data_IF_063294691093
#
_entry.id   IF_063294691093
#
_cell.length_a   1.000
_cell.length_b   1.000
_cell.length_c   1.000
_cell.angle_alpha   90.00
_cell.angle_beta   90.00
_cell.angle_gamma   90.00
#
_symmetry.space_group_name_H-M   'P 1'
#
loop_
_entity.id
_entity.type
_entity.pdbx_description
1 polymer ?
#
# COMPACT_ATOMS: atom_id res chain seq x y z
N UNK A 1 -17.34 -6.20 -2.22
CA UNK A 1 -18.53 -6.48 -3.12
C UNK A 1 -18.91 -7.91 -3.40
N UNK A 2 -17.60 -8.60 -3.58
CA UNK A 2 -17.58 -9.68 -3.54
C UNK A 2 -18.47 -10.44 -2.63
N UNK A 3 -17.64 -10.33 -1.36
CA UNK A 3 -18.74 -10.66 0.12
C UNK A 3 -19.55 -10.56 0.38
N UNK A 4 -20.46 -9.01 -0.02
CA UNK A 4 -21.47 -8.86 0.32
C UNK A 4 -22.39 -9.48 -1.10
N UNK A 5 -21.93 -9.87 -2.08
CA UNK A 5 -22.80 -10.69 -3.06
C UNK A 5 -22.58 -12.41 -2.41
N UNK A 6 -21.92 -12.33 -1.76
CA UNK A 6 -21.95 -13.84 -1.81
C UNK A 6 -22.48 -14.12 -0.22
N UNK A 7 -22.87 -13.38 0.19
CA UNK A 7 -23.75 -13.72 1.49
C UNK A 7 -24.93 -13.52 0.99
N UNK A 8 -25.64 -12.17 0.30
CA UNK A 8 -27.21 -12.19 -0.23
C UNK A 8 -27.51 -12.73 -0.99
N UNK A 9 -26.41 -13.48 -1.94
CA UNK A 9 -27.26 -14.27 -3.02
C UNK A 9 -26.96 -16.11 -3.13
N UNK A 10 -26.46 -16.32 -1.68
CA UNK A 10 -25.95 -17.50 -1.23
C UNK A 10 -26.76 -19.13 -2.10
N UNK A 11 -28.28 -18.68 -1.64
CA UNK A 11 -29.51 -19.04 -2.00
C UNK A 11 -29.05 -19.38 -3.27
N UNK A 12 -29.40 -18.22 -4.34
CA UNK A 12 -29.47 -18.19 -5.65
C UNK A 12 -28.74 -18.37 -7.00
N UNK A 13 -27.22 -17.73 -6.08
CA UNK A 13 -26.08 -18.57 -6.78
C UNK A 13 -25.37 -18.98 -6.04
N UNK A 14 -25.57 -20.65 -5.42
CA UNK A 14 -24.01 -21.18 -4.56
C UNK A 14 -23.19 -21.15 -5.14
N UNK A 15 -22.95 -21.55 -6.35
CA UNK A 15 -21.77 -21.89 -6.71
C UNK A 15 -20.95 -20.94 -6.57
N UNK A 16 -21.37 -19.66 -7.26
CA UNK A 16 -20.40 -18.63 -7.34
C UNK A 16 -20.43 -17.84 -6.05
N UNK A 17 -21.22 -17.76 -4.88
CA UNK A 17 -21.21 -17.21 -3.75
C UNK A 17 -20.05 -18.58 -3.03
N UNK A 18 -19.98 -19.48 -2.90
CA UNK A 18 -19.04 -20.77 -2.06
C UNK A 18 -17.41 -20.10 -2.99
N UNK A 19 -17.21 -20.08 -4.38
CA UNK A 19 -16.26 -19.65 -4.55
C UNK A 19 -15.75 -18.07 -4.49
N UNK A 20 -16.12 -17.39 -4.12
CA UNK A 20 -16.13 -16.02 -3.82
C UNK A 20 -15.58 -15.90 -2.51
N UNK A 21 -16.44 -16.70 -1.76
CA UNK A 21 -15.98 -17.22 -0.47
C UNK A 21 -14.41 -17.08 0.16
N UNK A 22 -14.57 -18.62 -0.81
CA UNK A 22 -13.29 -19.54 -0.84
C UNK A 22 -12.24 -18.63 -1.35
N UNK A 23 -12.40 -17.61 -2.40
CA UNK A 23 -11.11 -17.19 -3.10
C UNK A 23 -10.63 -15.63 -1.52
N UNK A 24 -12.27 -15.00 -1.11
CA UNK A 24 -11.89 -14.20 -0.07
C UNK A 24 -10.97 -14.64 0.96
N UNK A 25 -10.83 -15.89 1.11
CA UNK A 25 -10.20 -16.80 2.50
C UNK A 25 -9.07 -16.57 2.45
N UNK A 26 -8.65 -17.32 1.15
CA UNK A 26 -6.99 -17.05 0.57
C UNK A 26 -6.45 -15.65 0.63
N UNK A 27 -7.47 -14.78 0.06
CA UNK A 27 -6.80 -13.57 0.06
C UNK A 27 -6.77 -12.95 1.37
N UNK A 28 -7.33 -13.32 2.40
CA UNK A 28 -7.41 -13.13 4.06
C UNK A 28 -6.10 -13.18 4.21
N UNK A 29 -5.41 -14.36 4.00
CA UNK A 29 -3.91 -14.17 4.46
C UNK A 29 -2.76 -13.68 4.30
N UNK A 30 -3.16 -13.21 2.60
CA UNK A 30 -2.12 -12.47 2.40
C UNK A 30 -2.40 -11.00 2.89
N UNK A 31 -3.68 -10.64 2.85
CA UNK A 31 -3.77 -9.06 2.89
C UNK A 31 -3.81 -8.61 4.29
N UNK A 32 -3.55 -9.34 5.51
CA UNK A 32 -3.29 -8.95 6.55
C UNK A 32 -1.71 -8.45 7.11
N UNK A 33 -0.90 -9.08 6.58
CA UNK A 33 0.05 -8.28 6.09
C UNK A 33 0.55 -7.13 5.54
N UNK A 34 -0.66 -6.93 5.13
CA UNK A 34 -0.20 -4.96 4.64
C UNK A 34 -0.75 -3.92 5.93
N UNK A 35 -1.07 -5.02 6.90
CA UNK A 35 -1.55 -3.65 8.15
C UNK A 35 -0.63 -4.15 9.30
N UNK A 36 -0.17 -2.77 9.70
CA UNK A 36 0.72 -2.46 10.87
C UNK A 36 -0.07 -2.68 12.08
N UNK A 37 0.48 -2.96 13.17
CA UNK A 37 0.28 -3.11 14.30
C UNK A 37 -0.71 -2.03 15.66
N UNK A 38 -0.08 -1.11 14.86
CA UNK A 38 -0.92 -0.01 15.27
C UNK A 38 -2.27 0.32 14.52
N UNK A 39 -2.56 0.16 13.20
CA UNK A 39 -3.51 0.40 12.84
C UNK A 39 -3.18 0.88 11.28
N UNK A 40 -1.79 1.55 11.01
CA UNK A 40 -1.42 2.07 9.60
C UNK A 40 -1.75 0.65 8.29
N UNK A 41 -1.56 1.33 7.55
CA UNK A 41 -1.32 0.66 5.71
C UNK A 41 -0.19 0.49 5.16
N UNK A 42 -0.24 -0.25 4.35
CA UNK A 42 0.86 0.26 2.91
C UNK A 42 -0.10 0.96 2.28
N UNK A 43 1.08 2.37 1.70
CA UNK A 43 0.22 3.46 1.39
C UNK A 43 0.69 2.86 0.00
N UNK A 44 -0.45 1.77 -0.92
CA UNK A 44 0.08 1.56 -1.70
C UNK A 44 -1.34 1.28 -3.03
N UNK A 45 -1.00 2.03 -4.08
CA UNK A 45 -1.84 2.04 -5.42
C UNK A 45 -2.74 3.46 -5.48
N UNK A 46 -3.76 3.54 -6.36
CA UNK A 46 -4.49 4.61 -6.54
C UNK A 46 -5.56 4.98 -5.52
N UNK A 47 -6.64 5.82 -5.33
CA UNK A 47 -7.28 5.53 -4.37
C UNK A 47 -7.39 6.25 -3.07
N UNK A 48 -6.26 6.24 -2.76
CA UNK A 48 -5.55 6.46 -1.32
C UNK A 48 -6.36 7.36 -0.69
N UNK A 49 -6.67 8.60 -1.40
CA UNK A 49 -7.68 9.25 -0.65
C UNK A 49 -8.97 8.43 0.02
N UNK A 50 -9.62 7.37 0.07
CA UNK A 50 -10.31 6.23 0.31
C UNK A 50 -10.06 5.39 2.02
N UNK A 51 -9.19 6.37 2.73
CA UNK A 51 -8.35 6.05 3.58
C UNK A 51 -9.06 4.88 4.58
N UNK A 52 -10.37 5.10 4.85
CA UNK A 52 -10.28 4.10 5.79
C UNK A 52 -11.26 2.65 4.95
N UNK A 53 -11.18 2.54 3.51
CA UNK A 53 -11.67 1.75 3.22
C UNK A 53 -10.53 0.42 2.60
N UNK A 54 -9.20 1.05 2.87
CA UNK A 54 -7.83 0.05 2.99
C UNK A 54 -8.81 -1.11 3.90
N UNK A 55 -9.25 -0.73 5.35
CA UNK A 55 -9.99 -2.16 5.56
C UNK A 55 -10.88 -2.22 5.60
N UNK A 56 -12.03 -2.28 4.73
CA UNK A 56 -13.22 -2.36 4.06
C UNK A 56 -13.12 -4.33 3.99
N UNK A 57 -12.46 -4.54 2.91
CA UNK A 57 -11.97 -6.00 3.12
C UNK A 57 -12.40 -6.68 4.59
N UNK A 58 -12.24 -5.97 5.59
CA UNK A 58 -11.97 -6.88 6.63
C UNK A 58 -13.72 -7.04 7.52
N UNK A 59 -14.73 -5.57 6.83
CA UNK A 59 -15.84 -5.69 7.55
C UNK A 59 -16.88 -6.26 6.65
N UNK A 60 -16.35 -6.37 5.34
CA UNK A 60 -16.74 -7.96 4.55
C UNK A 60 -16.69 -9.02 5.28
N UNK A 61 -15.24 -9.67 5.26
CA UNK A 61 -15.42 -10.29 6.07
C UNK A 61 -16.26 -11.14 7.54
N UNK A 62 -15.90 -9.74 8.35
CA UNK A 62 -17.51 -10.03 9.17
C UNK A 62 -18.88 -9.90 8.71
N UNK A 63 -19.30 -8.78 8.18
CA UNK A 63 -20.80 -9.09 7.60
C UNK A 63 -20.75 -10.98 7.11
N UNK A 64 -19.73 -11.07 6.16
CA UNK A 64 -20.29 -12.49 5.59
C UNK A 64 -19.71 -13.60 6.99
N UNK A 65 -19.28 -13.40 8.11
CA UNK A 65 -18.86 -14.67 8.64
C UNK A 65 -17.81 -15.19 8.21
N UNK A 66 -16.61 -15.08 7.90
CA UNK A 66 -15.72 -16.00 7.04
C UNK A 66 -15.06 -16.07 8.19
N UNK A 67 -14.72 -17.88 8.27
CA UNK A 67 -14.11 -18.16 9.08
C UNK A 67 -12.46 -17.84 8.80
N UNK A 68 -12.15 -16.91 9.17
CA UNK A 68 -10.60 -16.84 8.71
C UNK A 68 -9.76 -16.48 9.52
N UNK A 69 -10.06 -15.46 10.56
CA UNK A 69 -9.77 -15.32 12.05
C UNK A 69 -10.56 -14.91 12.75
N UNK A 70 -10.60 -14.87 14.13
CA UNK A 70 -11.37 -14.58 15.35
C UNK A 70 -11.96 -13.49 15.32
N UNK A 71 -13.43 -13.27 15.66
CA UNK A 71 -13.88 -11.66 15.55
C UNK A 71 -13.38 -11.01 16.63
N UNK A 72 -12.82 -11.70 17.27
CA UNK A 72 -11.73 -10.54 18.00
C UNK A 72 -10.84 -9.45 16.91
N UNK A 73 -10.02 -10.68 16.31
CA UNK A 73 -8.95 -10.35 15.80
C UNK A 73 -9.07 -9.36 14.21
N UNK A 74 -10.68 -9.63 13.86
CA UNK A 74 -11.05 -9.04 12.43
C UNK A 74 -11.48 -7.50 13.35
N UNK A 75 -12.31 -7.89 14.76
CA UNK A 75 -12.98 -6.27 15.30
C UNK A 75 -11.41 -5.41 15.01
N UNK A 76 -10.52 -5.52 15.77
CA UNK A 76 -9.21 -5.06 16.03
C UNK A 76 -8.55 -4.38 14.83
N UNK A 77 -7.96 -5.40 13.57
CA UNK A 77 -7.77 -4.52 12.42
C UNK A 77 -8.98 -3.45 12.12
N UNK A 78 -9.98 -3.96 12.36
CA UNK A 78 -11.23 -2.66 11.74
C UNK A 78 -10.79 -1.45 12.89
N UNK A 79 -10.89 -1.57 13.70
CA UNK A 79 -11.00 -0.64 14.97
C UNK A 79 -9.06 0.30 15.61
N UNK A 80 -8.73 -0.69 15.45
CA UNK A 80 -7.03 0.01 15.47
C UNK A 80 -6.80 1.21 14.24
N UNK A 81 -6.96 0.58 12.82
CA UNK A 81 -6.97 1.28 11.37
C UNK A 81 -7.74 2.53 12.09
N UNK A 82 -9.31 2.66 12.19
CA UNK A 82 -10.04 3.69 12.50
C UNK A 82 -9.36 4.64 13.63
N UNK A 83 -9.24 3.83 14.24
CA UNK A 83 -8.22 5.02 15.35
C UNK A 83 -6.98 6.17 14.90
N UNK A 84 -6.62 4.80 14.45
CA UNK A 84 -5.00 5.73 13.70
C UNK A 84 -5.09 6.22 12.49
N UNK A 85 -5.88 6.30 11.58
CA UNK A 85 -6.63 7.43 10.79
C UNK A 85 -7.11 8.96 11.75
N UNK A 86 -7.92 8.61 12.79
CA UNK A 86 -8.35 9.84 13.37
C UNK A 86 -7.34 10.33 14.30
N UNK A 87 -6.12 10.33 14.54
CA UNK A 87 -4.82 10.62 15.19
C UNK A 87 -4.07 11.66 13.73
N UNK A 88 -4.77 11.48 12.48
CA UNK A 88 -4.25 12.26 11.86
C UNK A 88 -5.05 13.63 10.83
N UNK A 89 -4.05 14.18 10.44
CA UNK A 89 -4.79 15.42 10.17
C UNK A 89 -5.57 15.46 9.09
N UNK A 90 -6.73 14.81 9.15
CA UNK A 90 -7.61 14.28 7.76
C UNK A 90 -8.69 15.27 7.38
N UNK A 91 -9.07 16.00 8.04
CA UNK A 91 -10.39 16.97 8.57
C UNK A 91 -10.04 18.12 8.45
N UNK A 92 -11.25 18.86 7.63
CA UNK A 92 -10.50 20.92 7.37
C UNK A 92 -11.40 21.25 9.25
N UNK A 93 -11.04 22.52 9.02
CA UNK A 93 -11.80 23.60 10.12
C UNK A 93 -13.10 22.86 10.71
N UNK A 94 -14.07 22.32 9.93
CA UNK A 94 -15.45 22.45 9.75
C UNK A 94 -16.07 20.94 9.90
N UNK A 95 -14.94 19.61 10.35
CA UNK A 95 -14.92 18.76 10.56
C UNK A 95 -15.38 17.61 8.77
N UNK A 96 -15.14 18.21 8.13
CA UNK A 96 -15.08 17.51 6.73
C UNK A 96 -14.12 16.71 6.26
N UNK A 97 -14.50 15.61 5.89
CA UNK A 97 -13.13 15.19 5.05
C UNK A 97 -12.52 15.62 3.76
N UNK A 98 -11.11 15.64 4.09
CA UNK A 98 -10.17 16.59 3.24
C UNK A 98 -9.65 15.42 1.55
N UNK A 99 -9.59 15.90 0.67
CA UNK A 99 -8.70 15.34 -0.38
C UNK A 99 -7.48 15.12 0.07
N UNK A 100 -6.76 14.15 0.03
CA UNK A 100 -5.56 14.01 0.72
C UNK A 100 -4.83 12.44 0.70
N UNK A 101 -4.63 12.36 1.66
CA UNK A 101 -4.04 10.88 2.37
C UNK A 101 -3.80 11.24 4.10
N UNK A 102 -2.61 10.87 4.32
CA UNK A 102 -2.63 11.58 6.00
C UNK A 102 -2.52 12.79 6.62
N UNK A 103 -3.07 13.87 5.57
CA UNK A 103 -3.09 14.82 5.67
C UNK A 103 -3.85 15.97 4.13
N UNK A 104 -4.19 16.74 4.28
CA UNK A 104 -5.06 17.39 2.72
C UNK A 104 -3.29 17.97 1.89
N UNK A 105 -3.85 17.14 0.53
CA UNK A 105 -2.86 16.71 -0.45
C UNK A 105 -3.34 17.02 -1.52
N UNK A 106 -3.81 18.00 -2.97
CA UNK A 106 -4.52 17.60 -3.79
C UNK A 106 -3.97 16.97 -4.50
N UNK A 107 -2.54 17.10 -4.82
CA UNK A 107 -1.86 16.32 -5.78
C UNK A 107 -1.14 14.81 -5.84
N UNK A 108 -2.28 14.06 -4.59
CA UNK A 108 -2.83 12.95 -4.24
C UNK A 108 -4.03 12.53 -5.29
N UNK A 109 -4.43 13.58 -5.60
CA UNK A 109 -5.58 13.44 -6.28
C UNK A 109 -5.09 12.66 -7.71
N UNK A 110 -6.47 11.64 -8.26
CA UNK A 110 -6.96 11.40 -9.28
C UNK A 110 -7.81 12.23 -9.85
N UNK A 111 -7.95 12.65 -11.41
CA UNK A 111 -8.59 13.25 -12.40
C UNK A 111 -10.39 13.02 -11.88
N UNK A 112 -10.78 11.49 -11.14
CA UNK A 112 -12.30 11.71 -10.74
C UNK A 112 -12.43 12.13 -9.73
N UNK A 113 -11.36 12.34 -8.81
CA UNK A 113 -11.89 12.52 -7.53
C UNK A 113 -12.66 14.53 -7.58
N UNK A 114 -13.70 14.31 -6.38
CA UNK A 114 -14.42 15.45 -6.36
C UNK A 114 -14.28 15.72 -4.54
N UNK A 115 -15.30 16.74 -3.91
CA UNK A 115 -15.20 16.73 -2.78
C UNK A 115 -16.14 15.93 -1.73
N UNK A 116 -17.12 14.96 -2.28
CA UNK A 116 -17.59 13.75 -1.93
C UNK A 116 -16.93 12.44 -2.11
N UNK A 117 -15.67 12.29 -2.75
CA UNK A 117 -15.05 11.31 -3.08
C UNK A 117 -14.35 10.76 -1.69
N UNK A 118 -13.88 11.41 -0.53
CA UNK A 118 -13.38 10.81 0.60
C UNK A 118 -14.04 9.40 1.51
N UNK A 119 -15.52 10.04 1.04
CA UNK A 119 -16.76 9.30 1.63
C UNK A 119 -17.08 8.10 1.50
N UNK A 120 -16.01 7.85 0.14
CA UNK A 120 -16.40 5.88 -0.23
C UNK A 120 -15.00 5.65 1.17
N UNK A 121 -14.67 5.91 2.12
CA UNK A 121 -14.16 5.46 3.42
C UNK A 121 -15.28 4.81 4.06
N UNK A 122 -17.27 5.35 3.76
CA UNK A 122 -17.76 4.81 4.60
C UNK A 122 -17.97 3.10 4.78
N UNK A 123 -17.49 2.35 3.54
CA UNK A 123 -17.47 1.01 3.45
C UNK A 123 -16.97 0.59 4.39
N UNK A 124 -16.56 0.95 5.08
CA UNK A 124 -15.85 -0.13 6.54
C UNK A 124 -16.66 0.08 7.61
N UNK A 125 -17.86 0.67 7.39
CA UNK A 125 -19.16 0.97 8.28
C UNK A 125 -20.11 -0.31 7.81
N UNK A 126 -19.78 -1.37 6.76
CA UNK A 126 -20.54 -2.53 6.50
C UNK A 126 -20.78 -3.21 7.65
N UNK A 127 -19.84 -2.66 8.53
CA UNK A 127 -20.15 -3.98 9.75
C UNK A 127 -21.41 -3.37 10.80
N UNK A 128 -21.86 -1.71 10.67
CA UNK A 128 -23.03 -1.38 11.23
C UNK A 128 -24.24 -2.06 10.85
N UNK A 129 -24.31 -3.19 9.62
CA UNK A 129 -25.28 -4.37 9.51
C UNK A 129 -25.43 -5.67 10.05
N UNK A 130 -24.53 -5.66 10.82
CA UNK A 130 -25.08 -6.26 11.42
C UNK A 130 -25.50 -6.58 12.88
N UNK A 131 -26.11 -7.61 13.41
CA UNK A 131 -27.29 -7.69 14.30
C UNK A 131 -26.33 -7.41 15.94
N UNK A 132 -27.26 -6.86 16.60
CA UNK A 132 -26.61 -6.37 17.90
C UNK A 132 -25.85 -7.29 18.78
N UNK A 133 -26.15 -8.88 18.61
CA UNK A 133 -25.72 -9.64 19.18
C UNK A 133 -24.97 -10.79 18.22
N UNK A 134 -24.16 -10.21 17.23
CA UNK A 134 -23.38 -10.89 16.93
C UNK A 134 -21.74 -10.75 17.11
N UNK A 135 -21.23 -12.05 17.00
CA UNK A 135 -19.80 -12.68 17.67
C UNK A 135 -19.11 -11.36 17.39
N UNK A 136 -19.04 -10.69 16.62
CA UNK A 136 -18.19 -9.36 16.46
C UNK A 136 -18.28 -8.25 17.27
N UNK A 137 -19.48 -8.05 17.62
CA UNK A 137 -19.95 -7.16 18.98
C UNK A 137 -19.51 -7.86 20.09
N UNK A 138 -19.40 -9.33 20.07
CA UNK A 138 -19.67 -9.55 21.41
C UNK A 138 -18.08 -9.84 21.73
N UNK A 139 -17.72 -10.21 20.78
CA UNK A 139 -15.62 -10.34 20.50
C UNK A 139 -14.78 -9.34 21.88
N UNK A 140 -14.36 -9.65 22.59
CA UNK A 140 -13.21 -8.42 23.03
C UNK A 140 -12.51 -8.15 21.90
N UNK A 141 -11.49 -7.04 21.47
CA UNK A 141 -10.98 -6.54 20.41
C UNK A 141 -9.21 -7.35 21.06
N UNK A 142 -8.80 -7.88 19.43
CA UNK A 142 -8.04 -8.23 19.96
C UNK A 142 -6.33 -8.14 18.98
N UNK A 143 -5.18 -8.00 19.36
CA UNK A 143 -4.02 -7.80 18.92
C UNK A 143 -3.87 -8.05 17.47
N UNK A 144 -3.21 -7.75 16.74
CA UNK A 144 -2.30 -8.17 15.13
C UNK A 144 -1.90 -9.57 15.66
N UNK A 145 -2.43 -10.91 15.21
CA UNK A 145 -1.31 -12.08 15.29
C UNK A 145 0.13 -12.37 15.10
N UNK A 146 0.34 -12.70 15.60
CA UNK A 146 1.81 -13.53 15.57
C UNK A 146 1.99 -13.84 13.76
N UNK A 147 2.76 -13.04 12.86
CA UNK A 147 2.70 -12.91 11.19
C UNK A 147 3.91 -13.38 11.40
N UNK A 148 4.83 -14.38 10.20
CA UNK A 148 6.12 -14.01 10.00
C UNK A 148 6.62 -13.25 9.59
N UNK A 149 8.25 -12.94 10.09
CA UNK A 149 8.43 -11.56 9.56
C UNK A 149 8.65 -11.16 8.42
N UNK A 150 8.43 -11.91 7.56
CA UNK A 150 8.63 -11.93 5.67
C UNK A 150 7.53 -12.79 5.43
N UNK A 151 6.89 -12.29 4.76
CA UNK A 151 5.63 -13.00 3.75
C UNK A 151 5.87 -12.60 2.16
N UNK A 152 5.97 -13.48 1.43
CA UNK A 152 5.99 -13.52 -0.13
C UNK A 152 4.41 -13.63 -0.44
N UNK A 153 3.70 -12.75 -1.33
CA UNK A 153 2.72 -12.82 -2.06
C UNK A 153 3.23 -13.09 -3.66
N UNK A 154 3.95 -14.07 -4.05
CA UNK A 154 4.15 -15.15 -5.49
C UNK A 154 2.90 -13.93 -6.97
N UNK A 155 1.52 -14.44 -6.59
CA UNK A 155 0.88 -13.88 -7.58
C UNK A 155 0.85 -12.53 -7.98
N UNK A 156 1.05 -11.37 -6.97
CA UNK A 156 1.31 -10.25 -6.79
C UNK A 156 2.99 -9.51 -6.83
N UNK A 157 3.98 -10.33 -7.40
CA UNK A 157 5.06 -9.89 -6.87
C UNK A 157 5.29 -8.98 -5.72
N UNK A 158 4.88 -9.24 -4.74
CA UNK A 158 5.15 -8.64 -3.34
C UNK A 158 5.57 -9.11 -2.42
N UNK A 159 6.72 -8.40 -1.48
CA UNK A 159 7.29 -9.50 -0.15
C UNK A 159 7.00 -8.27 1.13
N UNK A 160 6.24 -8.57 1.80
CA UNK A 160 5.92 -7.51 2.91
C UNK A 160 6.91 -8.04 4.33
N UNK A 161 7.95 -7.02 4.63
CA UNK A 161 8.42 -7.09 6.21
C UNK A 161 7.75 -6.47 7.24
N UNK A 162 7.57 -7.06 7.90
CA UNK A 162 6.91 -7.24 9.51
C UNK A 162 8.33 -6.10 10.79
N UNK A 163 8.15 -5.10 10.76
CA UNK A 163 9.64 -5.06 11.88
C UNK A 163 8.76 -4.13 13.30
N UNK A 164 10.15 -4.79 14.27
CA UNK A 164 9.31 -4.17 15.78
C UNK A 164 8.06 -4.64 16.13
N UNK A 165 7.73 -6.06 15.99
CA UNK A 165 6.41 -6.71 16.57
C UNK A 165 5.39 -5.75 15.68
N UNK A 166 5.34 -6.36 14.15
CA UNK A 166 4.81 -5.60 13.39
C UNK A 166 4.40 -3.80 13.36
N UNK A 167 5.16 -2.90 14.10
CA UNK A 167 4.80 -1.65 13.90
C UNK A 167 4.92 -1.25 12.90
N UNK A 168 6.04 -1.40 12.26
CA UNK A 168 6.60 -1.07 10.79
C UNK A 168 6.61 -2.18 9.72
N UNK A 169 5.81 -1.60 9.04
CA UNK A 169 5.43 -3.01 7.75
C UNK A 169 6.64 -2.14 6.17
N UNK A 170 6.86 -2.81 5.86
CA UNK A 170 7.50 -2.33 4.38
C UNK A 170 6.93 -3.46 3.73
N UNK A 171 6.51 -3.03 2.37
CA UNK A 171 6.68 -3.54 1.04
C UNK A 171 7.18 -3.54 -0.21
N UNK A 172 8.23 -4.46 -0.29
CA UNK A 172 9.31 -5.09 -1.40
C UNK A 172 7.76 -5.13 -2.94
N UNK A 173 7.90 -4.52 -3.78
CA UNK A 173 7.37 -4.45 -5.08
C UNK A 173 8.01 -4.11 -6.15
N UNK A 174 7.56 -4.86 -7.47
CA UNK A 174 7.83 -4.60 -8.60
C UNK A 174 7.03 -4.81 -9.75
N UNK A 175 6.77 -4.60 -10.89
CA UNK A 175 6.33 -4.65 -12.01
C UNK A 175 4.46 -4.38 -11.94
N UNK A 176 4.02 -3.81 -10.98
CA UNK A 176 2.49 -3.01 -10.77
C UNK A 176 2.83 -2.14 -11.99
N UNK A 177 1.81 -2.11 -12.70
CA UNK A 177 1.33 -0.82 -13.50
C UNK A 177 -0.20 -0.21 -13.66
N UNK A 178 -0.36 0.69 -13.07
CA UNK A 178 -1.58 0.99 -13.79
C UNK A 178 -1.66 1.15 -14.96
N UNK A 179 -2.83 0.74 -15.70
CA UNK A 179 -2.81 1.12 -17.33
C UNK A 179 -3.77 2.04 -17.96
N UNK A 180 -4.58 3.15 -16.62
CA UNK A 180 -5.15 3.38 -17.02
C UNK A 180 -4.41 5.20 -17.13
N UNK A 181 -3.52 5.22 -16.49
CA UNK A 181 -2.26 6.09 -16.10
C UNK A 181 -2.83 7.48 -15.70
N UNK A 182 -3.26 6.99 -14.11
CA UNK A 182 -3.90 8.44 -13.21
C UNK A 182 -2.60 9.22 -12.87
N UNK A 183 -2.80 10.33 -12.45
CA UNK A 183 -2.21 11.22 -12.17
C UNK A 183 -0.57 10.72 -11.43
N UNK A 184 0.35 10.59 -11.36
CA UNK A 184 1.60 10.08 -10.39
C UNK A 184 1.27 8.57 -10.23
N UNK A 185 1.06 7.63 -11.46
CA UNK A 185 0.90 6.22 -11.26
C UNK A 185 1.86 5.99 -10.71
N UNK A 186 3.38 6.20 -11.40
CA UNK A 186 4.57 5.59 -10.72
C UNK A 186 4.78 6.01 -9.44
N UNK A 187 4.39 6.99 -8.58
CA UNK A 187 5.05 7.60 -7.15
C UNK A 187 3.55 6.19 -6.53
N UNK A 188 2.49 5.46 -7.00
CA UNK A 188 1.93 5.09 -5.96
C UNK A 188 1.79 3.48 -6.67
N UNK A 189 2.23 2.95 -7.95
CA UNK A 189 2.40 1.67 -8.23
C UNK A 189 3.90 1.05 -8.23
N UNK A 190 4.67 2.23 -8.43
CA UNK A 190 5.95 1.42 -8.99
C UNK A 190 7.18 1.55 -8.95
N UNK A 191 7.21 2.45 -7.58
CA UNK A 191 8.38 2.16 -6.22
C UNK A 191 9.34 0.80 -6.26
N UNK A 192 10.55 1.02 -5.72
CA UNK A 192 10.78 -0.18 -5.27
C UNK A 192 10.37 -0.88 -3.64
N UNK A 193 10.11 0.56 -2.59
CA UNK A 193 9.50 -0.02 -1.39
C UNK A 193 8.17 0.86 -1.07
N UNK A 194 7.36 0.36 -0.25
CA UNK A 194 6.32 1.50 0.28
C UNK A 194 6.47 0.69 1.90
N UNK A 195 5.95 2.26 2.74
CA UNK A 195 6.37 2.09 4.09
C UNK A 195 4.99 2.29 4.70
N UNK A 196 4.70 1.72 6.20
CA UNK A 196 3.57 2.36 6.93
C UNK A 196 3.73 3.56 7.71
N UNK A 197 5.57 3.51 7.95
CA UNK A 197 6.07 4.71 8.81
C UNK A 197 6.21 5.65 8.42
N UNK A 198 6.89 6.22 7.45
CA UNK A 198 7.58 6.80 6.87
C UNK A 198 6.45 7.80 5.80
N UNK A 199 6.90 8.79 5.29
CA UNK A 199 6.15 9.39 4.81
C UNK A 199 6.29 9.52 3.34
N UNK A 200 4.49 8.86 2.56
CA UNK A 200 4.15 8.68 1.29
C UNK A 200 4.84 9.61 0.35
N UNK A 201 5.88 9.82 -0.50
CA UNK A 201 6.10 11.28 -1.42
C UNK A 201 5.52 10.66 -2.80
N UNK A 202 5.03 11.90 -3.53
CA UNK A 202 4.52 11.85 -4.78
C UNK A 202 5.55 12.88 -5.55
N UNK A 203 5.91 13.03 -6.87
CA UNK A 203 6.58 13.63 -7.47
C UNK A 203 5.53 15.08 -7.74
N UNK A 204 6.55 16.29 -7.80
CA UNK A 204 5.39 17.24 -8.99
C UNK A 204 5.89 17.58 -10.21
N UNK A 205 7.08 17.07 -10.14
CA UNK A 205 7.22 17.35 -11.98
C UNK A 205 8.90 16.73 -11.84
N UNK A 206 9.48 16.75 -13.17
CA UNK A 206 10.72 15.76 -13.58
C UNK A 206 11.70 16.94 -13.71
N UNK A 207 11.10 18.13 -13.74
CA UNK A 207 12.76 18.72 -13.75
C UNK A 207 13.23 19.35 -12.60
N UNK A 208 14.51 18.88 -12.17
CA UNK A 208 15.36 18.81 -10.91
C UNK A 208 14.77 17.71 -10.19
N UNK A 209 15.92 17.60 -9.39
CA UNK A 209 16.05 16.08 -8.40
C UNK A 209 14.76 16.61 -7.34
N UNK A 210 15.09 18.17 -7.12
CA UNK A 210 14.13 18.28 -5.86
C UNK A 210 12.78 18.44 -6.36
N UNK A 211 12.03 17.84 -7.43
CA UNK A 211 10.60 18.33 -7.45
C UNK A 211 10.28 16.72 -8.05
N UNK A 212 11.25 16.08 -8.85
CA UNK A 212 10.97 14.28 -8.84
C UNK A 212 11.03 13.81 -7.86
N UNK A 213 11.83 14.16 -6.62
CA UNK A 213 11.15 13.57 -5.58
C UNK A 213 11.17 12.10 -5.61
N UNK A 214 12.84 11.55 -5.12
CA UNK A 214 12.82 10.31 -5.49
C UNK A 214 13.18 9.50 -3.74
N UNK A 215 11.80 8.80 -3.99
CA UNK A 215 11.36 8.16 -3.12
C UNK A 215 11.06 6.59 -3.35
N UNK A 216 12.13 5.84 -2.51
CA UNK A 216 12.04 4.54 -2.38
C UNK A 216 12.23 3.88 -4.29
N UNK A 217 13.16 4.48 -5.23
CA UNK A 217 13.53 4.26 -6.56
C UNK A 217 14.52 5.02 -6.75
N UNK A 218 15.02 4.16 -7.69
CA UNK A 218 16.39 4.76 -8.58
C UNK A 218 15.86 5.53 -9.47
N UNK A 219 16.15 6.76 -9.57
CA UNK A 219 15.88 7.69 -10.91
C UNK A 219 17.81 7.79 -11.08
N UNK A 220 17.24 8.25 -12.48
CA UNK A 220 18.37 8.65 -13.11
C UNK A 220 18.13 9.84 -14.72
N UNK A 221 19.12 10.33 -14.78
CA UNK A 221 19.12 11.54 -16.01
C UNK A 221 20.01 11.37 -17.17
N UNK A 222 19.91 11.93 -18.00
CA UNK A 222 20.76 12.08 -19.34
C UNK A 222 21.46 13.28 -19.39
N UNK A 223 21.81 14.00 -17.95
CA UNK A 223 22.39 15.17 -18.24
C UNK A 223 21.34 16.59 -18.18
N UNK A 224 20.23 16.42 -18.48
CA UNK A 224 19.00 17.24 -18.93
C UNK A 224 18.77 17.88 -17.97
N UNK A 225 18.89 17.46 -16.53
CA UNK A 225 17.97 17.67 -15.27
C UNK A 225 16.83 16.76 -15.21
N UNK A 226 16.12 16.11 -16.17
CA UNK A 226 15.05 15.69 -16.11
C UNK A 226 15.46 14.14 -15.58
N UNK A 227 14.44 13.92 -14.38
CA UNK A 227 15.00 12.89 -13.71
C UNK A 227 13.60 11.49 -14.21
N UNK A 228 14.06 10.12 -14.10
CA UNK A 228 12.97 9.26 -14.34
C UNK A 228 13.46 7.83 -13.95
N UNK A 229 12.53 7.58 -13.47
CA UNK A 229 12.72 5.99 -12.60
C UNK A 229 11.81 5.37 -13.60
N UNK A 230 12.19 3.97 -12.67
CA UNK A 230 11.09 2.84 -13.27
C UNK A 230 9.64 3.22 -13.36
N UNK A 231 8.64 2.69 -14.99
CA UNK A 231 7.45 2.71 -14.70
C UNK A 231 6.92 1.19 -15.30
N UNK A 232 7.34 0.84 -16.55
CA UNK A 232 7.23 -0.26 -16.76
C UNK A 232 8.18 -1.52 -16.42
N UNK A 233 8.16 -2.44 -16.57
CA UNK A 233 8.95 -3.83 -16.46
C UNK A 233 8.95 -4.86 -17.64
N UNK A 234 10.29 -4.92 -17.95
CA UNK A 234 10.14 -6.17 -19.11
C UNK A 234 10.35 -7.70 -18.39
N UNK A 235 10.63 -7.94 -17.89
CA UNK A 235 10.44 -8.83 -16.87
C UNK A 235 10.16 -8.85 -15.15
N UNK A 236 9.62 -9.33 -14.42
CA UNK A 236 9.51 -9.49 -13.19
C UNK A 236 9.64 -11.06 -12.70
N UNK A 237 10.01 -11.52 -11.56
CA UNK A 237 9.97 -13.15 -11.37
C UNK A 237 10.49 -12.81 -9.87
N UNK A 238 9.81 -14.07 -8.92
CA UNK A 238 10.25 -13.67 -7.55
C UNK A 238 11.14 -14.89 -7.74
N UNK A 239 12.92 -14.79 -7.41
CA UNK A 239 13.25 -16.40 -6.86
C UNK A 239 13.84 -16.47 -5.14
N UNK A 240 13.83 -17.12 -4.86
CA UNK A 240 14.94 -17.09 -3.37
C UNK A 240 14.74 -16.60 -2.42
N UNK A 241 13.26 -15.77 -2.22
CA UNK A 241 12.77 -14.98 -1.26
C UNK A 241 12.77 -13.44 -1.83
N UNK A 242 13.81 -13.32 -2.91
CA UNK A 242 13.60 -11.64 -3.55
C UNK A 242 12.66 -11.45 -4.59
N UNK A 243 12.95 -10.34 -5.37
CA UNK A 243 12.58 -9.41 -6.32
C UNK A 243 13.21 -9.69 -7.46
N UNK A 244 13.02 -9.95 -8.63
CA UNK A 244 13.84 -9.75 -9.70
C UNK A 244 13.13 -8.83 -10.66
N UNK A 245 13.51 -7.68 -11.45
CA UNK A 245 13.22 -7.13 -12.34
C UNK A 245 13.72 -6.39 -13.44
N UNK A 246 13.72 -6.75 -14.76
CA UNK A 246 14.20 -5.65 -15.54
C UNK A 246 13.83 -4.89 -15.94
N UNK A 247 14.23 -3.29 -16.53
CA UNK A 247 13.30 -2.29 -16.69
C UNK A 247 14.71 -1.20 -17.50
N UNK A 248 13.66 -0.95 -18.62
CA UNK A 248 14.37 0.32 -19.08
C UNK A 248 13.85 1.27 -19.11
N UNK A 249 14.65 2.71 -18.22
CA UNK A 249 14.26 3.89 -19.02
C UNK A 249 14.41 5.04 -19.90
N UNK A 250 15.63 4.25 -21.06
CA UNK A 250 15.56 4.46 -22.20
C UNK A 250 15.48 3.29 -23.05
N UNK A 251 15.36 2.57 -24.33
CA UNK A 251 15.51 1.87 -25.46
C UNK A 251 17.44 1.38 -25.46
N UNK A 252 18.08 2.28 -24.48
CA UNK A 252 19.55 1.73 -25.00
C UNK A 252 20.22 1.51 -23.32
N UNK A 253 19.47 1.32 -22.19
CA UNK A 253 19.55 1.84 -20.90
C UNK A 253 18.94 0.50 -20.13
N UNK A 254 18.93 -0.51 -20.00
CA UNK A 254 18.97 -1.32 -19.51
C UNK A 254 19.14 -1.65 -17.96
N UNK A 255 18.56 -1.68 -17.23
CA UNK A 255 18.65 -1.72 -15.70
C UNK A 255 18.06 -3.25 -14.83
N UNK A 256 18.78 -3.61 -14.10
CA UNK A 256 18.47 -4.97 -13.65
C UNK A 256 18.33 -5.11 -12.13
N UNK A 257 17.26 -5.29 -11.55
CA UNK A 257 17.41 -4.91 -10.35
C UNK A 257 16.85 -5.80 -8.93
N UNK A 258 17.95 -5.97 -8.12
CA UNK A 258 17.02 -7.13 -7.19
C UNK A 258 16.86 -6.08 -5.55
N UNK A 259 15.49 -6.44 -5.29
CA UNK A 259 14.92 -6.16 -4.12
C UNK A 259 15.28 -7.76 -2.51
N UNK A 260 15.82 -7.82 -1.94
CA UNK A 260 16.31 -8.82 -0.97
C UNK A 260 15.43 -8.17 0.19
N UNK A 261 15.14 -9.17 0.71
CA UNK A 261 14.74 -8.79 2.19
C UNK A 261 15.93 -9.29 3.01
N UNK A 262 15.98 -8.32 4.11
CA UNK A 262 17.46 -8.74 4.81
C UNK A 262 17.11 -8.09 6.35
N UNK A 263 16.76 -9.35 7.41
CA UNK A 263 16.27 -8.63 8.64
C UNK A 263 15.18 -7.57 8.65
N UNK A 264 15.75 -6.48 9.65
CA UNK A 264 15.19 -5.24 9.50
C UNK A 264 15.53 -4.24 8.48
N UNK A 265 16.25 -4.68 7.16
CA UNK A 265 16.07 -3.86 6.37
C UNK A 265 15.94 -4.58 5.16
N UNK A 266 15.74 -4.17 3.74
CA UNK A 266 16.22 -4.26 2.47
C UNK A 266 16.94 -4.21 1.53
N UNK A 267 17.83 -5.03 0.98
CA UNK A 267 19.08 -4.22 0.01
C UNK A 267 18.17 -4.16 -1.36
N UNK A 268 18.52 -2.90 -2.04
CA UNK A 268 18.52 -3.27 -3.50
C UNK A 268 19.77 -2.81 -4.19
N UNK A 269 19.90 -4.02 -5.04
CA UNK A 269 20.99 -4.30 -6.00
C UNK A 269 20.50 -3.60 -7.32
N UNK A 270 21.31 -2.98 -7.79
CA UNK A 270 21.25 -2.20 -9.28
C UNK A 270 22.54 -3.00 -10.57
N UNK A 271 22.05 -3.62 -11.49
CA UNK A 271 23.16 -3.69 -12.71
C UNK A 271 22.30 -3.06 -13.91
N UNK A 272 23.22 -1.68 -14.13
CA UNK A 272 22.94 -0.75 -15.12
C UNK A 272 24.05 -1.05 -16.46
N UNK A 273 23.45 -1.65 -17.68
CA UNK A 273 24.20 -1.72 -18.28
C UNK A 273 23.41 -0.12 -19.62
N UNK A 274 24.47 0.78 -19.50
CA UNK A 274 23.96 1.60 -20.77
C UNK A 274 25.40 1.96 -21.71
N UNK A 275 24.97 2.93 -22.80
CA UNK A 275 26.00 2.84 -23.52
C UNK A 275 26.45 4.67 -23.41
N UNK A 276 25.50 5.22 -22.44
CA UNK A 276 25.79 6.14 -22.29
C UNK A 276 26.27 7.11 -21.18
N UNK A 277 26.58 7.78 -20.40
CA UNK A 277 26.83 8.69 -19.33
C UNK A 277 25.44 9.26 -18.41
N UNK A 278 24.98 8.50 -17.58
CA UNK A 278 23.90 8.62 -16.51
C UNK A 278 24.35 9.58 -15.36
N UNK A 279 23.67 10.57 -15.12
CA UNK A 279 23.50 10.39 -13.37
C UNK A 279 22.30 9.93 -13.13
N UNK A 280 22.79 9.15 -11.71
CA UNK A 280 21.89 8.43 -10.92
C UNK A 280 21.60 8.98 -9.77
N UNK A 281 20.56 9.05 -8.36
CA UNK A 281 20.40 9.26 -7.49
C UNK A 281 19.17 7.83 -7.22
N UNK A 282 19.85 7.19 -5.99
CA UNK A 282 19.00 6.42 -4.97
C UNK A 282 18.07 6.65 -4.07
N UNK A 283 16.83 6.63 -3.69
CA UNK A 283 16.20 7.16 -3.00
C UNK A 283 15.59 6.32 -2.37
N UNK A 284 15.54 7.09 -0.50
CA UNK A 284 15.32 6.37 0.66
C UNK A 284 14.01 6.27 1.22
N UNK A 285 13.09 6.49 2.04
CA UNK A 285 12.01 6.72 2.53
C UNK A 285 11.93 7.96 2.95
N UNK A 286 10.59 8.73 2.72
CA UNK A 286 10.49 10.08 2.84
C UNK A 286 10.94 10.16 4.70
N UNK A 287 11.96 11.14 5.23
CA UNK A 287 11.54 11.00 6.92
C UNK A 287 11.49 12.54 6.63
N UNK A 288 10.82 12.99 8.11
CA UNK A 288 10.88 14.54 8.51
C UNK A 288 12.28 14.99 8.36
N UNK A 289 12.80 16.06 8.03
CA UNK A 289 13.54 16.62 8.20
C UNK A 289 13.96 16.83 9.63
N UNK A 290 14.66 16.69 10.32
CA UNK A 290 15.41 17.02 11.47
C UNK A 290 15.88 18.28 11.56
N UNK A 291 15.36 19.04 12.57
CA UNK A 291 16.31 20.36 13.27
C UNK A 291 17.58 20.06 13.26
N UNK A 292 18.17 21.13 12.97
CA UNK A 292 19.92 21.09 12.41
C UNK A 292 20.06 21.00 13.94
N UNK A 293 21.25 20.10 14.77
CA UNK A 293 21.07 20.30 16.44
C UNK A 293 21.71 21.15 16.42
N UNK A 294 21.49 22.31 17.12
CA UNK A 294 22.39 23.83 17.40
C UNK A 294 23.37 23.56 18.54
N UNK A 295 24.20 22.43 18.33
CA UNK A 295 25.17 22.58 18.58
C UNK A 295 25.68 23.60 19.12
N UNK A 296 25.64 23.65 21.08
CA UNK A 296 25.64 24.22 22.05
C UNK A 296 27.71 23.99 22.89
#
# INVERSE_FOLDING_TARGET
MGLIYATLNAQDDPVRAATLRERAGLFAKDFIYLSAADGASVPFGRSLTYRFAMVAFWSGVAFAGLDVFSPGVVKGLILRHLRWWLEQPIFDRDGILTLGFAYPNLAMCEDYNSPGSPYWALKVFLIMALPADSDFWQAQELPLPELAPVHAIVPAQQILQHHENSQHVVMLTSGQLELNNYVNTEAKYTKFAYSTRFGFTIERGRYGIKHAACDSMLLLSDNDNYWRGRRECDSVEMQDGAIYSRWLPWHDVQIDTWLIPCGDWHVRVHHVTSARRLQTVEGGFAVIKADAETGG
#
